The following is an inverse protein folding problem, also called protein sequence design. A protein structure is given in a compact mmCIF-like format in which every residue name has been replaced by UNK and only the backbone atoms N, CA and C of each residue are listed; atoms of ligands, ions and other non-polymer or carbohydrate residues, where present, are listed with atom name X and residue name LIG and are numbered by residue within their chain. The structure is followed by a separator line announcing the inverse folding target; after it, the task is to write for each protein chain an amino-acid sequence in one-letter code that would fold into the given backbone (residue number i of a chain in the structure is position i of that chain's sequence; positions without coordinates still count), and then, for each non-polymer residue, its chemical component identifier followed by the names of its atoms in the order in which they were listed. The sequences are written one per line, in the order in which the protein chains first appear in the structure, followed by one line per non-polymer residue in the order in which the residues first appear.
data_IF_652081099058
#
_entry.id   IF_652081099058
#
_cell.length_a   1.000
_cell.length_b   1.000
_cell.length_c   1.000
_cell.angle_alpha   90.00
_cell.angle_beta   90.00
_cell.angle_gamma   90.00
#
_symmetry.space_group_name_H-M   'P 1'
#
loop_
_entity.id
_entity.type
_entity.pdbx_description
1 polymer ?
#
# COMPACT_ATOMS: atom_id res chain seq x y z
N UNK A 1 -26.26 -20.96 12.98
CA UNK A 1 -25.69 -19.70 12.91
C UNK A 1 -24.75 -19.18 12.84
N UNK A 2 -24.09 -19.70 11.83
CA UNK A 2 -22.94 -19.25 11.10
C UNK A 2 -22.58 -17.37 10.63
N UNK A 3 -22.17 -16.58 11.58
CA UNK A 3 -22.20 -15.30 11.28
C UNK A 3 -20.31 -15.40 10.39
N UNK A 4 -20.56 -15.10 9.64
CA UNK A 4 -19.09 -15.57 8.21
C UNK A 4 -19.16 -13.78 8.31
N UNK A 5 -18.20 -13.65 9.05
CA UNK A 5 -17.53 -11.86 8.72
C UNK A 5 -16.82 -11.80 7.46
N UNK A 6 -17.58 -11.21 6.75
CA UNK A 6 -16.81 -10.95 5.64
C UNK A 6 -15.39 -9.96 6.32
N UNK A 7 -14.35 -10.28 6.35
CA UNK A 7 -13.03 -9.80 6.36
C UNK A 7 -12.61 -8.87 4.85
N UNK A 8 -12.82 -7.78 4.72
CA UNK A 8 -12.38 -7.40 3.63
C UNK A 8 -10.72 -7.81 3.04
N UNK A 9 -10.61 -8.49 1.93
CA UNK A 9 -9.29 -8.88 1.81
C UNK A 9 -8.24 -7.82 1.28
N UNK A 10 -7.49 -7.25 2.30
CA UNK A 10 -6.84 -6.10 2.45
C UNK A 10 -5.52 -6.71 2.26
N UNK A 11 -5.44 -6.66 1.27
CA UNK A 11 -3.66 -7.04 0.70
C UNK A 11 -2.43 -6.18 1.68
N UNK A 12 -1.52 -6.54 2.39
CA UNK A 12 -0.46 -5.77 2.94
C UNK A 12 0.55 -6.01 2.05
N UNK A 13 1.42 -5.34 2.69
CA UNK A 13 2.67 -5.04 1.41
C UNK A 13 3.26 -4.77 2.60
N UNK A 14 4.72 -4.86 2.67
CA UNK A 14 5.99 -4.28 3.34
C UNK A 14 6.82 -3.52 2.13
N UNK A 15 6.99 -2.13 2.51
CA UNK A 15 7.70 -1.28 1.32
C UNK A 15 8.56 -0.65 2.23
N UNK A 16 10.22 -0.64 1.83
CA UNK A 16 11.15 0.32 2.44
C UNK A 16 11.25 1.21 1.66
N UNK A 17 10.38 2.73 2.52
CA UNK A 17 10.78 4.01 2.14
C UNK A 17 11.35 4.74 2.34
N UNK A 18 12.31 5.23 1.49
CA UNK A 18 13.46 6.21 1.81
C UNK A 18 13.54 7.55 2.09
N UNK A 19 12.29 8.42 2.11
CA UNK A 19 12.18 9.37 2.52
C UNK A 19 11.73 9.77 3.73
N UNK A 20 12.32 9.39 5.13
CA UNK A 20 11.65 9.99 6.29
C UNK A 20 11.60 10.64 6.35
N UNK A 21 11.96 12.18 5.80
CA UNK A 21 11.49 13.25 5.65
C UNK A 21 9.69 13.43 5.62
N UNK A 22 9.04 12.56 4.86
CA UNK A 22 7.52 12.55 4.86
C UNK A 22 7.20 11.58 5.58
N UNK A 23 7.87 10.42 6.25
CA UNK A 23 7.71 9.51 7.33
C UNK A 23 7.11 10.16 8.69
N UNK A 24 6.69 11.66 8.52
CA UNK A 24 6.38 12.18 9.83
C UNK A 24 4.96 11.88 9.89
N UNK A 25 4.53 11.95 11.42
CA UNK A 25 2.78 12.11 11.34
C UNK A 25 2.04 13.51 10.65
N UNK A 26 2.81 14.49 10.89
CA UNK A 26 2.49 15.18 9.95
C UNK A 26 2.10 15.44 8.42
N UNK A 27 3.09 14.87 7.72
CA UNK A 27 3.24 14.36 6.57
C UNK A 27 1.91 12.92 6.30
N UNK A 28 1.23 12.30 6.93
CA UNK A 28 0.52 11.18 6.56
C UNK A 28 -0.20 11.27 5.43
N UNK A 29 -0.39 11.99 5.32
CA UNK A 29 -1.84 12.32 4.28
C UNK A 29 -0.89 12.76 3.03
N UNK A 30 0.41 13.33 2.60
CA UNK A 30 1.31 13.68 1.68
C UNK A 30 1.65 12.25 1.07
N UNK A 31 1.98 11.65 2.12
CA UNK A 31 2.71 9.83 1.52
C UNK A 31 1.62 9.33 1.57
N UNK A 32 0.22 9.28 1.64
CA UNK A 32 -0.73 8.19 1.20
C UNK A 32 -0.74 8.56 -0.15
N UNK A 33 -0.99 10.06 -0.43
CA UNK A 33 -0.79 10.31 -1.72
C UNK A 33 0.18 9.74 -2.66
N UNK A 34 1.07 9.57 -2.46
CA UNK A 34 2.46 9.78 -2.88
C UNK A 34 2.82 8.18 -3.44
N UNK A 35 2.16 7.29 -1.94
CA UNK A 35 2.19 6.02 -2.21
C UNK A 35 1.14 5.44 -2.85
N UNK A 36 -0.02 5.89 -3.07
CA UNK A 36 -1.18 5.73 -3.76
C UNK A 36 -0.63 5.95 -5.90
N UNK A 37 0.01 7.17 -5.89
CA UNK A 37 0.44 7.73 -7.11
C UNK A 37 1.50 6.86 -7.57
N UNK A 38 2.43 6.48 -7.25
CA UNK A 38 4.02 5.36 -6.99
C UNK A 38 3.20 4.05 -7.32
N UNK A 39 2.72 3.49 -6.52
CA UNK A 39 1.83 2.14 -6.52
C UNK A 39 0.94 1.57 -7.65
N UNK A 40 0.10 3.03 -8.21
CA UNK A 40 -1.48 2.67 -8.51
C UNK A 40 -2.36 2.01 -8.06
N UNK A 41 -1.78 1.88 -6.36
CA UNK A 41 -2.60 0.98 -5.59
C UNK A 41 -3.61 2.05 -4.84
N UNK A 42 -4.76 1.46 -4.76
CA UNK A 42 -5.81 2.48 -3.31
C UNK A 42 -5.49 1.77 -2.22
N UNK A 43 -4.69 2.82 -1.22
CA UNK A 43 -3.86 2.02 0.03
C UNK A 43 -4.94 3.00 0.84
N UNK A 44 -5.67 1.75 1.67
CA UNK A 44 -6.39 2.09 2.83
C UNK A 44 -6.35 2.72 4.10
N UNK A 45 -4.69 2.17 4.06
CA UNK A 45 -4.13 2.66 5.99
C UNK A 45 -2.69 2.04 5.87
N UNK A 46 -2.11 2.60 6.39
CA UNK A 46 -0.42 1.88 6.55
C UNK A 46 0.07 2.48 8.10
N UNK A 47 0.94 1.27 8.29
CA UNK A 47 1.46 1.19 9.44
C UNK A 47 2.86 0.83 9.30
N UNK A 48 3.25 2.14 10.26
CA UNK A 48 5.32 2.36 10.42
C UNK A 48 5.32 1.31 11.12
N UNK A 49 6.26 0.58 10.66
CA UNK A 49 6.80 -1.05 11.20
C UNK A 49 8.22 -0.82 11.63
N UNK A 50 9.36 0.15 11.42
CA UNK A 50 10.56 0.84 11.61
C UNK A 50 11.20 1.94 11.02
N UNK A 51 11.52 2.67 11.64
CA UNK A 51 12.20 3.51 11.25
C UNK A 51 13.67 3.85 11.27
N UNK A 52 14.38 3.98 10.45
CA UNK A 52 16.34 4.04 10.80
C UNK A 52 16.57 5.28 10.30
N UNK A 53 16.46 5.97 11.35
CA UNK A 53 17.58 7.72 11.14
C UNK A 53 18.61 7.57 10.92
N UNK A 54 19.41 6.68 10.65
CA UNK A 54 20.99 6.73 10.46
C UNK A 54 20.67 6.60 8.71
N UNK A 55 19.63 6.04 8.03
CA UNK A 55 20.00 5.55 6.74
C UNK A 55 18.28 6.25 5.89
N UNK A 56 18.22 7.01 6.78
CA UNK A 56 16.79 7.72 6.35
C UNK A 56 15.82 7.42 6.11
N UNK A 57 15.39 6.14 6.08
CA UNK A 57 14.70 4.93 5.94
C UNK A 57 13.69 4.54 6.66
N UNK A 58 12.45 3.82 6.46
CA UNK A 58 11.31 3.45 7.19
C UNK A 58 10.85 2.43 6.46
N UNK A 59 10.70 1.17 7.31
CA UNK A 59 9.74 0.16 7.07
C UNK A 59 8.57 0.35 7.16
N UNK A 60 7.67 0.69 6.19
CA UNK A 60 6.56 0.80 6.35
C UNK A 60 5.36 -0.23 5.47
N UNK A 61 4.21 -0.78 6.30
CA UNK A 61 3.51 -2.03 5.39
C UNK A 61 2.11 -1.21 5.44
N UNK A 62 1.68 -1.27 3.95
CA UNK A 62 1.12 -0.58 3.35
C UNK A 62 -0.28 -1.60 3.32
N UNK A 63 -1.56 -1.47 3.85
CA UNK A 63 -2.81 -2.02 3.49
C UNK A 63 -3.17 -1.29 2.31
N UNK A 64 -3.57 -2.39 1.52
CA UNK A 64 -4.50 -1.75 -0.30
C UNK A 64 -5.31 -2.80 -0.23
N UNK A 65 -6.33 -2.17 -1.21
CA UNK A 65 -7.43 -3.20 -1.78
C UNK A 65 -6.89 -3.50 -3.31
N UNK A 66 -6.65 -4.46 -3.48
CA UNK A 66 -6.04 -5.56 -4.88
C UNK A 66 -7.10 -4.59 -5.46
N UNK A 67 -6.40 -3.72 -6.94
CA UNK A 67 -7.26 -2.92 -8.12
C UNK A 67 -7.69 -4.23 -8.68
N UNK A 68 -9.23 -4.66 -9.09
CA UNK A 68 -9.41 -4.99 -9.67
C UNK A 68 -9.72 -5.11 -10.81
N UNK A 69 -8.34 -6.39 -11.43
CA UNK A 69 -7.81 -6.78 -12.60
C UNK A 69 -8.80 -7.15 -13.60
N UNK A 70 -9.82 -7.67 -13.06
CA UNK A 70 -11.20 -8.13 -13.82
C UNK A 70 -11.15 -8.02 -15.02
N UNK A 71 -11.04 -6.88 -15.84
CA UNK A 71 -11.03 -6.53 -16.94
C UNK A 71 -10.18 -6.60 -18.25
N UNK A 72 -8.52 -6.77 -17.60
CA UNK A 72 -7.57 -6.80 -18.13
C UNK A 72 -7.08 -8.42 -19.03
N UNK A 73 -7.96 -9.27 -18.96
CA UNK A 73 -7.81 -10.38 -19.53
C UNK A 73 -8.63 -10.51 -20.54
N UNK A 74 -8.66 -9.41 -21.89
CA UNK A 74 -9.02 -9.63 -23.01
C UNK A 74 -8.04 -9.79 -24.00
N UNK A 75 -7.58 -9.97 -25.19
CA UNK A 75 -6.24 -9.79 -25.45
C UNK A 75 -5.13 -10.31 -25.10
N UNK A 76 -4.93 -11.91 -24.90
CA UNK A 76 -3.63 -12.60 -26.02
C UNK A 76 -4.15 -12.51 -26.80
N UNK A 77 -3.06 -11.77 -28.03
CA UNK A 77 -3.20 -12.15 -29.33
C UNK A 77 -2.23 -13.63 -29.47
N UNK A 78 -2.74 -14.70 -29.90
CA UNK A 78 -2.04 -15.77 -29.82
C UNK A 78 -1.39 -16.01 -30.98
N UNK A 79 0.54 -16.35 -30.67
CA UNK A 79 1.27 -16.82 -31.97
C UNK A 79 0.99 -18.56 -31.98
#
# INVERSE_FOLDING_TARGET
LEQKWLIPTLENRLIRYEKIELVTPRNHAAMLSDLRTRTGLDIKRFDIQEIDFLRDTALIIIYYTAPDYGDLMDEQPEP
#
